data_IF_071246130701
#
_entry.id   IF_071246130701
#
_cell.length_a   1.000
_cell.length_b   1.000
_cell.length_c   1.000
_cell.angle_alpha   90.00
_cell.angle_beta   90.00
_cell.angle_gamma   90.00
#
_symmetry.space_group_name_H-M   'P 1'
#
loop_
_entity.id
_entity.type
_entity.pdbx_description
1 polymer ?
#
# COMPACT_ATOMS: atom_id res chain seq x y z
N UNK A 1 26.76 22.60 -21.46
CA UNK A 1 25.77 21.78 -20.77
C UNK A 1 24.75 22.50 -20.65
N UNK A 2 23.34 21.59 -20.80
CA UNK A 2 22.29 22.22 -20.39
C UNK A 2 21.79 22.26 -18.97
N UNK A 3 22.02 23.05 -18.03
CA UNK A 3 21.80 23.62 -16.30
C UNK A 3 19.89 22.90 -16.71
N UNK A 4 20.21 22.42 -15.36
CA UNK A 4 18.49 22.15 -14.69
C UNK A 4 18.43 23.15 -13.59
N UNK A 5 16.85 23.23 -13.30
CA UNK A 5 16.53 24.10 -12.43
C UNK A 5 16.72 22.95 -10.90
N UNK A 6 16.15 23.44 -9.56
CA UNK A 6 16.66 22.64 -8.77
C UNK A 6 14.84 21.84 -8.76
N UNK A 7 13.78 22.58 -9.30
CA UNK A 7 12.65 21.68 -9.40
C UNK A 7 12.53 20.19 -9.93
N UNK A 8 13.47 20.74 -11.91
CA UNK A 8 13.46 19.88 -12.74
C UNK A 8 14.43 18.68 -11.94
N UNK A 9 15.74 18.77 -11.88
CA UNK A 9 16.92 18.10 -11.11
C UNK A 9 16.01 17.00 -9.63
N UNK A 10 15.43 17.59 -8.79
CA UNK A 10 14.25 16.88 -7.62
C UNK A 10 13.70 15.67 -8.76
N UNK A 11 12.95 15.93 -9.73
CA UNK A 11 12.45 14.60 -10.46
C UNK A 11 13.37 14.09 -11.40
N UNK A 12 14.03 14.29 -12.16
CA UNK A 12 15.12 13.69 -12.72
C UNK A 12 16.10 12.67 -11.63
N UNK A 13 16.53 13.10 -10.80
CA UNK A 13 17.01 12.21 -10.00
C UNK A 13 16.49 11.59 -8.95
N UNK A 14 15.23 12.10 -8.57
CA UNK A 14 14.45 11.29 -7.43
C UNK A 14 15.19 11.76 -6.23
N UNK A 15 15.60 13.26 -5.84
CA UNK A 15 15.90 13.53 -4.45
C UNK A 15 15.39 14.77 -4.39
N UNK A 16 14.87 14.96 -2.85
CA UNK A 16 14.37 15.66 -2.11
C UNK A 16 14.79 17.38 -2.40
N UNK A 17 14.30 18.34 -3.03
CA UNK A 17 14.64 19.70 -2.90
C UNK A 17 15.42 19.97 -1.52
N UNK A 18 14.83 19.48 -0.63
CA UNK A 18 16.24 20.17 0.71
C UNK A 18 17.37 19.23 0.75
N UNK A 19 17.57 17.94 0.16
CA UNK A 19 18.82 17.46 0.14
C UNK A 19 19.34 18.30 -1.04
N UNK A 20 18.63 18.75 -1.71
CA UNK A 20 19.93 19.50 -3.24
C UNK A 20 20.43 20.87 -2.17
N UNK A 21 19.43 21.17 -1.83
CA UNK A 21 19.66 22.41 -1.03
C UNK A 21 20.75 22.48 0.32
N UNK A 22 20.61 21.59 0.81
CA UNK A 22 21.60 20.96 1.73
C UNK A 22 23.02 20.78 1.21
N UNK A 23 23.24 19.96 -0.29
CA UNK A 23 24.24 19.89 -0.93
C UNK A 23 25.11 21.32 -1.39
N UNK A 24 24.37 22.18 -1.75
CA UNK A 24 24.65 23.50 -2.18
C UNK A 24 25.07 24.42 -0.84
N UNK A 25 24.53 24.41 -0.09
CA UNK A 25 24.94 25.19 1.31
C UNK A 25 26.12 24.09 1.86
N UNK A 26 26.22 23.21 1.92
CA UNK A 26 27.54 22.65 2.30
C UNK A 26 29.14 22.83 1.22
N UNK A 27 29.13 23.48 0.19
CA UNK A 27 29.42 23.70 -1.10
C UNK A 27 29.91 22.54 -2.34
N UNK A 28 29.05 21.19 -2.21
CA UNK A 28 29.22 19.98 -2.74
C UNK A 28 28.26 19.98 -3.88
N UNK A 29 27.37 20.92 -4.37
CA UNK A 29 27.06 21.15 -5.66
C UNK A 29 27.42 23.11 -5.99
N UNK A 30 27.80 23.30 -6.97
CA UNK A 30 27.96 25.03 -7.55
C UNK A 30 26.80 25.28 -8.44
N UNK A 31 25.76 26.23 -7.62
CA UNK A 31 24.36 26.55 -8.23
C UNK A 31 24.74 27.82 -9.15
N UNK A 32 24.47 27.83 -10.42
CA UNK A 32 24.43 28.97 -11.34
C UNK A 32 23.00 30.06 -11.00
N UNK A 33 23.32 31.26 -11.18
CA UNK A 33 21.97 31.87 -11.42
C UNK A 33 21.49 32.72 -12.87
N UNK A 34 20.31 32.07 -13.35
CA UNK A 34 19.82 32.57 -14.52
C UNK A 34 19.62 33.65 -14.31
N UNK A 35 19.43 34.60 -15.47
CA UNK A 35 19.09 35.93 -16.18
C UNK A 35 17.61 36.17 -15.14
N UNK A 36 17.55 35.12 -14.97
CA UNK A 36 15.76 35.39 -13.65
C UNK A 36 16.04 35.37 -12.39
N UNK A 37 17.12 35.18 -12.26
CA UNK A 37 17.28 35.37 -10.33
C UNK A 37 16.71 33.75 -10.04
N UNK A 38 16.68 32.69 -10.78
CA UNK A 38 16.43 30.95 -10.12
C UNK A 38 17.87 30.39 -10.65
N UNK A 39 18.22 29.34 -9.56
CA UNK A 39 19.10 28.78 -8.83
C UNK A 39 19.20 27.40 -10.22
N UNK A 40 20.13 27.05 -11.08
CA UNK A 40 20.11 25.79 -11.58
C UNK A 40 21.75 25.35 -11.67
N UNK A 41 21.51 24.22 -11.33
CA UNK A 41 22.49 23.46 -11.60
C UNK A 41 22.82 22.64 -12.40
N UNK A 42 24.36 21.76 -12.61
CA UNK A 42 24.83 20.93 -13.67
C UNK A 42 24.41 19.70 -13.07
N UNK A 43 24.03 18.84 -13.93
CA UNK A 43 23.89 17.29 -14.11
C UNK A 43 24.78 16.67 -13.73
N UNK A 44 25.96 17.11 -14.13
CA UNK A 44 27.09 16.47 -13.62
C UNK A 44 27.43 16.40 -12.18
N UNK A 45 26.82 17.42 -11.64
CA UNK A 45 27.38 17.83 -9.98
C UNK A 45 26.27 16.97 -9.30
N UNK A 46 24.74 16.80 -9.69
CA UNK A 46 24.19 15.99 -9.18
C UNK A 46 24.70 14.20 -9.55
N UNK A 47 25.14 13.84 -10.53
CA UNK A 47 25.50 12.78 -10.64
C UNK A 47 27.05 11.95 -9.93
N UNK A 48 27.40 13.30 -9.64
CA UNK A 48 28.94 13.24 -8.64
C UNK A 48 28.81 13.10 -7.24
N UNK A 49 27.58 13.96 -6.82
CA UNK A 49 26.95 14.15 -5.49
C UNK A 49 25.88 13.39 -5.39
N UNK A 50 25.65 12.77 -6.07
CA UNK A 50 24.12 11.79 -5.82
C UNK A 50 24.15 10.74 -6.74
N UNK A 51 24.90 10.03 -7.56
CA UNK A 51 24.98 9.37 -8.65
C UNK A 51 25.44 7.89 -8.04
N UNK A 52 26.19 8.20 -6.70
CA UNK A 52 27.08 6.92 -6.17
C UNK A 52 25.89 6.70 -4.81
N UNK A 53 24.53 5.94 -4.87
CA UNK A 53 24.13 5.49 -3.39
C UNK A 53 24.83 4.44 -2.43
N UNK A 54 26.07 3.99 -2.99
CA UNK A 54 26.73 3.41 -2.23
C UNK A 54 28.09 3.89 -1.15
N UNK A 55 28.35 5.66 -1.79
CA UNK A 55 29.26 6.07 -1.01
C UNK A 55 28.99 7.23 -0.35
N UNK A 56 28.56 6.95 0.99
CA UNK A 56 28.22 8.11 1.89
C UNK A 56 29.88 8.00 2.48
N UNK A 57 30.72 9.00 2.03
CA UNK A 57 32.13 9.09 2.39
C UNK A 57 31.95 9.40 3.89
N UNK A 58 32.19 8.59 4.95
CA UNK A 58 32.67 8.55 5.98
C UNK A 58 33.82 9.13 6.39
N UNK A 59 33.97 11.02 6.54
CA UNK A 59 35.12 11.34 7.41
C UNK A 59 34.37 11.07 8.58
N UNK A 60 35.44 10.17 9.34
CA UNK A 60 34.89 9.96 10.68
C UNK A 60 34.60 8.25 11.41
N UNK A 61 35.67 7.66 11.45
CA UNK A 61 36.17 6.83 12.24
C UNK A 61 34.71 5.71 12.87
N UNK A 62 34.36 4.83 11.69
CA UNK A 62 33.72 3.76 11.80
C UNK A 62 33.98 2.23 11.08
N UNK A 63 34.95 1.83 10.69
CA UNK A 63 35.15 0.56 9.58
C UNK A 63 34.29 -0.42 10.85
N UNK A 64 32.85 -0.65 10.42
CA UNK A 64 32.30 -1.75 10.35
C UNK A 64 32.49 -2.59 8.96
N UNK A 65 33.69 -3.26 8.90
CA UNK A 65 33.96 -4.32 8.08
C UNK A 65 33.22 -5.48 8.37
N UNK A 66 31.96 -5.50 8.08
CA UNK A 66 30.92 -6.54 8.13
C UNK A 66 31.30 -7.08 6.58
N UNK A 67 32.01 -7.90 6.64
CA UNK A 67 32.54 -8.56 5.62
C UNK A 67 31.19 -9.30 5.09
N UNK A 68 30.45 -9.54 4.39
CA UNK A 68 29.25 -9.70 4.28
C UNK A 68 29.85 -11.17 3.18
N UNK A 69 30.14 -12.15 3.47
CA UNK A 69 30.81 -13.36 2.92
C UNK A 69 29.70 -13.25 1.91
N UNK A 70 30.52 -13.05 0.75
CA UNK A 70 29.66 -13.24 -0.71
C UNK A 70 28.93 -14.79 -0.97
N UNK A 71 29.17 -15.43 -0.66
CA UNK A 71 28.93 -16.85 -0.39
C UNK A 71 27.77 -16.99 0.21
N UNK A 72 27.45 -16.40 1.46
CA UNK A 72 26.33 -16.67 2.39
C UNK A 72 25.01 -15.27 1.97
N UNK A 73 25.45 -14.52 1.23
CA UNK A 73 24.36 -13.51 0.49
C UNK A 73 23.87 -14.48 -0.95
N UNK A 74 24.94 -15.39 -1.44
CA UNK A 74 24.42 -16.24 -2.38
C UNK A 74 23.62 -17.31 -2.43
N UNK A 75 23.92 -17.80 -1.31
CA UNK A 75 22.99 -19.04 -0.68
C UNK A 75 21.72 -18.45 -0.21
N UNK A 76 21.41 -17.44 0.26
CA UNK A 76 20.22 -16.56 0.55
C UNK A 76 19.78 -16.58 -0.73
N UNK A 77 20.34 -15.61 -1.87
CA UNK A 77 19.54 -15.05 -2.91
C UNK A 77 18.96 -16.83 -3.59
N UNK A 78 19.85 -17.84 -3.58
CA UNK A 78 19.13 -18.83 -4.15
C UNK A 78 18.23 -19.60 -3.24
N UNK A 79 17.88 -19.55 -2.48
CA UNK A 79 17.53 -20.09 -1.44
C UNK A 79 15.94 -19.24 -1.86
N UNK A 80 15.49 -18.13 -2.21
CA UNK A 80 14.94 -16.77 -2.08
C UNK A 80 14.01 -17.48 -4.03
N UNK A 81 15.46 -17.91 -4.51
CA UNK A 81 14.58 -17.88 -5.90
C UNK A 81 13.89 -18.91 -5.69
N UNK A 82 14.33 -20.20 -5.02
CA UNK A 82 13.59 -21.42 -5.35
C UNK A 82 12.14 -21.93 -4.61
N UNK A 83 12.00 -20.92 -3.30
CA UNK A 83 11.03 -20.70 -2.90
C UNK A 83 10.14 -19.85 -3.76
N UNK A 84 10.37 -19.03 -4.58
CA UNK A 84 9.53 -18.09 -5.54
C UNK A 84 9.14 -18.51 -6.73
N UNK A 85 10.00 -19.94 -7.23
CA UNK A 85 9.78 -21.06 -8.24
C UNK A 85 8.77 -21.83 -7.44
N UNK A 86 8.44 -21.86 -6.25
CA UNK A 86 7.21 -23.10 -5.83
C UNK A 86 5.88 -21.93 -5.57
N UNK A 87 6.59 -20.84 -5.29
CA UNK A 87 5.09 -19.68 -5.31
C UNK A 87 4.73 -20.04 -6.29
N UNK A 88 5.30 -19.62 -7.38
CA UNK A 88 5.08 -19.10 -8.86
C UNK A 88 4.49 -20.94 -9.45
N UNK A 89 5.06 -21.79 -9.42
CA UNK A 89 4.01 -23.34 -9.28
C UNK A 89 3.10 -23.31 -8.68
N UNK A 90 2.53 -23.15 -7.95
CA UNK A 90 1.49 -23.14 -6.92
C UNK A 90 0.76 -22.19 -7.31
N UNK A 91 0.55 -21.17 -7.65
CA UNK A 91 -0.07 -19.87 -8.29
C UNK A 91 -0.38 -20.33 -9.73
N UNK A 92 0.21 -20.96 -10.42
CA UNK A 92 -0.24 -21.63 -11.75
C UNK A 92 -1.03 -22.44 -11.48
N UNK A 93 -0.98 -23.50 -10.80
CA UNK A 93 -2.19 -24.40 -10.78
C UNK A 93 -3.25 -24.07 -10.35
N UNK A 94 -3.43 -23.53 -9.14
CA UNK A 94 -4.56 -22.80 -8.70
C UNK A 94 -4.87 -21.56 -9.57
N UNK A 95 -4.45 -21.05 -10.79
CA UNK A 95 -5.47 -20.48 -12.21
C UNK A 95 -5.51 -21.51 -12.66
N UNK A 96 -5.10 -22.92 -12.92
CA UNK A 96 -5.05 -23.61 -13.94
C UNK A 96 -6.94 -24.20 -13.06
N UNK A 97 -7.03 -24.41 -11.80
CA UNK A 97 -7.80 -25.14 -11.56
C UNK A 97 -9.02 -24.03 -11.45
N UNK A 98 -9.12 -23.03 -11.36
CA UNK A 98 -10.52 -21.95 -11.06
C UNK A 98 -11.04 -21.36 -12.71
N UNK A 99 -9.55 -21.89 -13.94
CA UNK A 99 -10.21 -21.90 -15.09
C UNK A 99 -10.80 -22.80 -15.49
N UNK A 100 -10.33 -24.14 -15.12
CA UNK A 100 -11.34 -25.08 -15.13
C UNK A 100 -12.44 -24.84 -14.22
N UNK A 101 -13.30 -24.78 -13.27
CA UNK A 101 -14.24 -24.21 -12.55
C UNK A 101 -14.98 -23.40 -13.27
N UNK A 102 -14.60 -22.31 -13.88
CA UNK A 102 -15.04 -21.25 -14.57
C UNK A 102 -15.67 -22.16 -16.15
N UNK A 103 -14.98 -22.90 -16.70
CA UNK A 103 -15.41 -23.55 -18.17
C UNK A 103 -16.75 -24.69 -17.83
N UNK A 104 -16.31 -25.39 -16.39
CA UNK A 104 -17.26 -26.60 -15.89
C UNK A 104 -18.56 -25.63 -15.58
N UNK A 105 -18.37 -24.08 -14.84
CA UNK A 105 -19.72 -23.67 -14.77
C UNK A 105 -20.88 -23.01 -15.96
N UNK A 106 -19.52 -22.59 -17.21
CA UNK A 106 -20.17 -21.64 -18.07
C UNK A 106 -21.18 -23.14 -18.78
N UNK A 107 -20.32 -24.28 -19.04
CA UNK A 107 -21.04 -25.98 -19.35
C UNK A 107 -22.34 -25.85 -19.06
N UNK A 108 -22.35 -25.93 -17.38
CA UNK A 108 -23.85 -25.98 -16.80
C UNK A 108 -24.71 -24.76 -16.99
N UNK A 109 -24.82 -23.34 -17.35
CA UNK A 109 -25.14 -22.29 -17.53
C UNK A 109 -25.47 -22.76 -19.06
N UNK A 110 -24.72 -23.30 -20.09
CA UNK A 110 -25.01 -22.88 -21.52
C UNK A 110 -26.09 -24.34 -21.69
N UNK A 111 -25.75 -25.57 -21.08
CA UNK A 111 -27.21 -26.91 -20.52
C UNK A 111 -28.47 -26.39 -20.14
N UNK A 112 -28.67 -25.52 -19.18
CA UNK A 112 -29.30 -25.07 -18.19
C UNK A 112 -30.45 -24.06 -18.93
N UNK A 113 -29.67 -23.45 -19.99
CA UNK A 113 -30.50 -22.56 -20.88
C UNK A 113 -30.90 -23.09 -22.14
N UNK A 114 -30.25 -24.67 -22.59
CA UNK A 114 -31.01 -25.43 -23.61
C UNK A 114 -32.35 -26.52 -22.93
N UNK A 115 -32.08 -26.73 -22.40
CA UNK A 115 -33.34 -27.46 -21.50
C UNK A 115 -34.40 -26.65 -21.31
N UNK A 116 -34.43 -25.36 -20.74
CA UNK A 116 -35.55 -24.57 -20.78
C UNK A 116 -36.17 -23.93 -21.50
N UNK A 117 -35.36 -23.75 -22.85
CA UNK A 117 -35.82 -23.78 -24.27
C UNK A 117 -36.19 -25.04 -24.72
N UNK A 118 -36.06 -26.05 -24.14
CA UNK A 118 -36.77 -27.27 -25.04
C UNK A 118 -38.08 -27.15 -24.48
N UNK A 119 -38.23 -27.24 -22.56
CA UNK A 119 -39.35 -27.59 -22.11
C UNK A 119 -40.90 -26.42 -22.36
N UNK A 120 -40.24 -24.99 -22.96
CA UNK A 120 -40.69 -24.44 -23.46
C UNK A 120 -41.88 -24.56 -24.72
N UNK A 121 -42.04 -25.53 -25.54
CA UNK A 121 -42.59 -26.00 -26.68
C UNK A 121 -43.62 -26.32 -26.81
N UNK A 122 -43.60 -27.53 -25.46
CA UNK A 122 -45.20 -28.49 -25.66
C UNK A 122 -45.76 -28.65 -24.29
N UNK A 123 -47.13 -28.56 -24.33
CA UNK A 123 -48.11 -28.16 -23.42
C UNK A 123 -47.91 -27.91 -21.87
N UNK A 124 -48.76 -26.73 -22.47
CA UNK A 124 -49.72 -26.11 -21.27
C UNK A 124 -50.70 -27.20 -20.47
N UNK A 125 -50.52 -27.30 -19.49
CA UNK A 125 -51.69 -27.60 -18.28
C UNK A 125 -51.30 -27.71 -16.58
N UNK A 126 -51.74 -26.36 -16.06
CA UNK A 126 -51.86 -26.55 -14.65
C UNK A 126 -51.15 -27.46 -13.52
N UNK A 127 -50.37 -26.29 -12.97
CA UNK A 127 -50.65 -26.06 -11.65
C UNK A 127 -49.95 -25.22 -10.79
N UNK A 128 -51.22 -24.10 -10.53
CA UNK A 128 -51.28 -23.42 -9.07
C UNK A 128 -50.81 -23.84 -7.94
N UNK A 129 -49.75 -24.10 -7.41
CA UNK A 129 -50.18 -23.80 -5.45
C UNK A 129 -48.47 -23.37 -5.30
N UNK A 130 -48.58 -22.22 -4.41
CA UNK A 130 -48.03 -21.50 -3.28
C UNK A 130 -47.42 -22.63 -2.28
N UNK A 131 -46.14 -22.41 -2.34
CA UNK A 131 -45.68 -23.06 -0.92
C UNK A 131 -44.30 -22.21 -0.39
N UNK A 132 -44.71 -20.83 -0.31
CA UNK A 132 -43.53 -20.67 0.76
C UNK A 132 -43.82 -20.63 1.66
N UNK A 133 -43.20 -22.10 2.30
CA UNK A 133 -43.25 -22.70 3.69
C UNK A 133 -42.21 -21.96 4.13
N UNK A 134 -42.62 -20.36 4.80
CA UNK A 134 -41.71 -20.19 5.92
C UNK A 134 -42.21 -20.71 7.24
N UNK A 135 -41.62 -20.97 8.11
CA UNK A 135 -41.73 -20.79 9.93
C UNK A 135 -41.27 -22.54 10.24
N UNK A 136 -40.61 -22.33 11.12
CA UNK A 136 -40.75 -22.77 12.68
C UNK A 136 -39.08 -22.30 13.05
N UNK A 137 -39.01 -21.16 13.53
CA UNK A 137 -37.68 -20.71 14.90
C UNK A 137 -38.52 -20.82 15.99
N UNK A 138 -37.56 -21.41 17.07
CA UNK A 138 -38.39 -21.75 18.84
C UNK A 138 -37.97 -20.56 18.83
N UNK A 139 -38.72 -20.17 19.68
CA UNK A 139 -39.61 -18.93 20.96
C UNK A 139 -38.23 -19.52 21.97
N UNK A 140 -37.79 -18.39 23.00
CA UNK A 140 -37.53 -17.19 23.48
C UNK A 140 -36.98 -16.83 24.60
N UNK A 141 -36.62 -15.67 24.65
CA UNK A 141 -36.79 -14.22 25.28
C UNK A 141 -36.32 -13.14 25.11
N UNK A 142 -36.75 -12.04 24.69
CA UNK A 142 -37.71 -11.12 25.07
C UNK A 142 -36.39 -10.58 25.89
N UNK A 143 -36.57 -8.97 26.38
CA UNK A 143 -36.88 -7.44 25.87
C UNK A 143 -36.73 -6.24 24.89
N UNK A 144 -37.12 -6.18 24.03
CA UNK A 144 -38.20 -5.08 24.25
C UNK A 144 -37.81 -3.69 24.58
N UNK A 145 -37.71 -2.66 23.97
CA UNK A 145 -38.69 -1.97 22.61
C UNK A 145 -38.23 -0.60 21.95
N UNK A 146 -38.70 -0.73 20.33
CA UNK A 146 -38.17 0.04 19.47
C UNK A 146 -39.10 1.32 19.88
N UNK A 147 -39.30 2.47 18.92
CA UNK A 147 -38.45 2.90 17.86
C UNK A 147 -38.62 4.42 17.58
N UNK A 148 -37.76 4.78 16.35
CA UNK A 148 -37.85 6.35 15.63
C UNK A 148 -37.15 7.03 16.04
N UNK A 149 -36.98 8.54 15.59
CA UNK A 149 -36.97 8.94 13.51
C UNK A 149 -36.12 9.78 13.93
N UNK A 150 -35.75 10.15 12.37
CA UNK A 150 -35.65 11.38 11.87
C UNK A 150 -35.04 12.36 12.17
N UNK A 151 -33.65 12.89 11.93
CA UNK A 151 -32.69 14.19 10.73
C UNK A 151 -31.86 15.05 10.61
N UNK A 152 -30.96 14.79 9.85
CA UNK A 152 -29.55 15.82 10.08
C UNK A 152 -30.46 17.83 10.20
N UNK A 153 -29.34 17.81 10.87
CA UNK A 153 -28.48 19.41 10.68
C UNK A 153 -27.75 19.59 11.12
N UNK A 154 -26.42 19.99 10.41
CA UNK A 154 -25.18 20.85 11.16
C UNK A 154 -25.81 22.23 11.68
N UNK A 155 -25.08 22.66 13.00
CA UNK A 155 -24.94 23.70 13.61
C UNK A 155 -24.28 23.70 14.67
N UNK A 156 -22.44 24.38 14.17
CA UNK A 156 -21.74 25.00 14.90
C UNK A 156 -22.20 26.90 15.58
N UNK A 157 -21.92 27.53 16.51
CA UNK A 157 -20.87 27.60 16.90
C UNK A 157 -20.36 27.54 18.23
N UNK A 158 -19.23 27.81 19.12
CA UNK A 158 -18.33 28.58 19.96
C UNK A 158 -18.14 28.27 21.62
N UNK A 159 -17.37 28.02 22.08
CA UNK A 159 -16.72 28.53 23.30
C UNK A 159 -16.28 28.06 24.53
N UNK A 160 -14.89 27.34 24.68
CA UNK A 160 -14.32 27.82 25.68
C UNK A 160 -13.69 26.70 26.48
N UNK A 161 -12.16 26.69 26.45
CA UNK A 161 -11.32 26.80 27.75
C UNK A 161 -12.03 24.93 28.70
N UNK A 162 -10.51 24.36 28.46
CA UNK A 162 -9.90 23.68 29.77
C UNK A 162 -8.83 22.65 29.00
N UNK A 163 -7.31 22.55 29.42
CA UNK A 163 -6.46 21.58 29.46
C UNK A 163 -7.16 20.52 30.36
N UNK A 164 -6.76 19.00 29.82
CA UNK A 164 -5.35 18.65 30.61
C UNK A 164 -4.37 17.46 29.67
N UNK A 165 -3.30 17.56 30.54
CA UNK A 165 -2.20 16.47 29.26
C UNK A 165 -2.34 15.23 29.97
N UNK A 166 -1.65 15.14 27.94
CA UNK A 166 -1.55 14.15 27.85
C UNK A 166 0.13 13.55 27.90
N UNK A 167 0.65 13.53 29.17
CA UNK A 167 1.94 12.92 29.16
C UNK A 167 2.38 11.95 28.86
N UNK A 168 3.44 11.95 27.62
CA UNK A 168 3.81 10.71 26.90
C UNK A 168 4.99 9.83 27.83
N UNK A 169 5.13 9.12 27.20
CA UNK A 169 6.86 7.84 27.85
C UNK A 169 7.81 8.26 27.96
N UNK A 170 8.56 9.43 28.11
CA UNK A 170 9.83 10.15 28.21
C UNK A 170 10.02 10.15 30.05
N UNK A 171 9.11 10.21 30.94
CA UNK A 171 9.55 9.74 32.27
C UNK A 171 10.35 9.35 33.18
N UNK A 172 11.17 8.34 32.07
CA UNK A 172 11.19 6.44 33.01
C UNK A 172 13.23 7.02 33.18
N UNK A 173 13.10 8.16 31.76
CA UNK A 173 15.26 7.66 31.84
C UNK A 173 15.87 8.98 33.15
N UNK A 174 15.07 9.61 33.89
CA UNK A 174 15.47 10.75 34.93
C UNK A 174 15.83 10.51 35.94
N UNK A 175 15.41 9.05 36.51
CA UNK A 175 15.75 8.92 38.21
C UNK A 175 16.54 7.84 38.61
N UNK A 176 17.38 7.49 37.43
CA UNK A 176 18.16 6.79 37.66
C UNK A 176 20.28 6.92 37.58
N UNK A 177 20.51 8.21 37.79
CA UNK A 177 21.33 9.15 37.83
C UNK A 177 22.08 9.78 38.95
N UNK A 178 20.94 9.67 40.02
CA UNK A 178 21.41 10.59 41.06
C UNK A 178 20.81 9.19 42.13
N UNK A 179 21.67 8.11 42.76
CA UNK A 179 21.83 7.50 43.99
C UNK A 179 23.38 7.52 43.98
#
# INVERSE_FOLDING_TARGET
MSLLTIVEASRKFNIGRTTIYKAIKKGEITPQLNELGVQQIDPQDMIRVFGHPGKKAVSGDAKSNVSVNNDDLVRELRLQIEELKQDKSFLKQEIASVRRDFDDFKLLIEHKQKTEVAETGETGAKQDQSSFGEQKKQDEKQTGTQPENLKKTDLEPKHSTEQPAKKGLLRRLVGEILR
#
